data_IF_065816716492
#
_entry.id   IF_065816716492
#
_cell.length_a   1.000
_cell.length_b   1.000
_cell.length_c   1.000
_cell.angle_alpha   90.00
_cell.angle_beta   90.00
_cell.angle_gamma   90.00
#
_symmetry.space_group_name_H-M   'P 1'
#
loop_
_entity.id
_entity.type
_entity.pdbx_description
1 polymer ?
#
# COMPACT_ATOMS: atom_id res chain seq x y z
N UNK A 1 7.40 -2.40 3.65
CA UNK A 1 8.26 -2.54 4.55
C UNK A 1 9.38 -3.24 3.77
N UNK A 2 10.60 -2.93 3.84
CA UNK A 2 11.16 -3.52 3.10
C UNK A 2 11.49 -5.12 4.06
N UNK A 3 11.67 -6.02 3.63
CA UNK A 3 11.58 -7.55 3.98
C UNK A 3 9.80 -8.01 4.11
N UNK A 4 8.97 -7.34 4.32
CA UNK A 4 7.53 -7.46 4.62
C UNK A 4 6.65 -7.63 3.99
N UNK A 5 6.71 -6.66 2.92
CA UNK A 5 5.79 -6.38 1.82
C UNK A 5 6.44 -4.77 0.83
N UNK A 6 6.09 -5.37 -0.62
CA UNK A 6 6.19 -4.81 -1.70
C UNK A 6 5.31 -3.53 -1.12
N UNK A 7 5.76 -2.40 -1.78
CA UNK A 7 4.77 -0.90 -2.55
C UNK A 7 3.75 -1.58 -3.15
N UNK A 8 2.12 -1.19 -3.07
CA UNK A 8 1.24 -1.39 -3.98
C UNK A 8 1.49 -0.36 -5.17
N UNK A 9 2.41 -0.42 -6.07
CA UNK A 9 2.16 0.97 -6.90
C UNK A 9 1.11 0.91 -8.10
N UNK A 10 0.22 -0.15 -8.38
CA UNK A 10 -1.16 0.56 -8.40
C UNK A 10 -1.76 1.12 -7.65
N UNK A 11 -1.83 1.16 -6.56
CA UNK A 11 -2.73 1.91 -5.52
C UNK A 11 -2.64 3.16 -5.61
N UNK A 12 -0.76 3.53 -5.28
CA UNK A 12 -0.39 4.65 -5.84
C UNK A 12 -0.73 5.87 -6.92
N UNK A 13 -0.96 4.82 -7.76
CA UNK A 13 -1.26 5.72 -9.10
C UNK A 13 -2.25 6.26 -8.92
N UNK A 14 -3.80 5.23 -8.63
CA UNK A 14 -4.89 5.43 -8.65
C UNK A 14 -5.26 6.37 -7.51
N UNK A 15 -4.76 6.66 -6.70
CA UNK A 15 -4.93 7.66 -5.49
C UNK A 15 -4.27 8.64 -5.88
N UNK A 16 -3.41 8.90 -6.62
CA UNK A 16 -2.82 10.27 -7.42
C UNK A 16 -3.84 10.86 -8.31
N UNK A 17 -4.05 10.11 -9.41
CA UNK A 17 -5.21 10.29 -10.41
C UNK A 17 -6.54 10.50 -9.82
N UNK A 18 -7.03 10.11 -8.85
CA UNK A 18 -8.12 10.19 -8.34
C UNK A 18 -8.62 11.38 -7.46
N UNK A 19 -7.34 11.63 -6.55
CA UNK A 19 -7.26 12.91 -6.08
C UNK A 19 -7.07 13.98 -6.64
N UNK A 20 -6.46 14.84 -7.81
CA UNK A 20 -6.08 15.22 -8.55
C UNK A 20 -7.36 16.96 -8.22
N UNK A 21 -8.58 16.47 -8.04
CA UNK A 21 -9.45 17.19 -7.66
C UNK A 21 -10.31 17.12 -6.46
N UNK A 22 -10.78 18.02 -5.59
CA UNK A 22 -11.40 18.06 -4.41
C UNK A 22 -12.22 17.05 -4.90
N UNK A 23 -13.16 17.10 -5.07
CA UNK A 23 -14.28 15.89 -5.10
C UNK A 23 -13.62 14.45 -5.33
N UNK A 24 -13.05 14.58 -6.19
CA UNK A 24 -12.47 12.98 -6.13
C UNK A 24 -11.87 12.74 -5.20
N UNK A 25 -11.34 13.57 -4.21
CA UNK A 25 -10.19 13.54 -2.93
C UNK A 25 -11.38 13.11 -2.29
N UNK A 26 -12.53 14.13 -2.21
CA UNK A 26 -13.54 13.48 -0.81
C UNK A 26 -14.57 12.64 -1.07
N UNK A 27 -14.11 11.86 -1.95
CA UNK A 27 -14.62 10.62 -2.56
C UNK A 27 -13.97 9.38 -1.98
N UNK A 28 -12.53 9.53 -2.17
CA UNK A 28 -11.55 8.70 -2.08
C UNK A 28 -11.24 8.86 -0.36
N UNK A 29 -11.28 9.68 0.19
CA UNK A 29 -11.93 9.95 1.84
C UNK A 29 -13.04 9.28 2.40
N UNK A 30 -13.90 9.85 1.91
CA UNK A 30 -14.58 8.81 2.58
C UNK A 30 -15.01 7.50 2.12
N UNK A 31 -14.43 6.89 1.46
CA UNK A 31 -14.52 5.58 0.72
C UNK A 31 -12.95 4.77 1.49
N UNK A 32 -12.01 5.39 1.88
CA UNK A 32 -10.66 4.70 2.15
C UNK A 32 -10.32 5.15 3.78
N UNK A 33 -10.79 6.46 4.43
CA UNK A 33 -10.87 6.81 5.36
C UNK A 33 -11.91 6.36 6.56
N UNK A 34 -13.04 7.24 5.73
CA UNK A 34 -14.12 7.16 6.91
C UNK A 34 -14.70 6.01 6.31
N UNK A 35 -14.97 5.32 5.40
CA UNK A 35 -15.19 3.75 5.33
C UNK A 35 -14.77 2.90 5.59
N UNK A 36 -13.73 2.86 6.44
CA UNK A 36 -12.41 2.04 6.85
C UNK A 36 -11.99 1.97 8.27
N UNK A 37 -13.05 2.22 9.02
CA UNK A 37 -12.60 2.55 10.56
C UNK A 37 -11.33 1.98 11.41
N UNK A 38 -11.12 0.81 10.89
CA UNK A 38 -9.85 -0.30 11.62
C UNK A 38 -9.14 -0.80 10.32
N UNK A 39 -8.29 -1.20 10.80
CA UNK A 39 -7.26 -2.37 9.82
C UNK A 39 -8.06 -3.30 9.22
N UNK A 40 -8.65 -3.88 9.76
CA UNK A 40 -9.36 -4.77 9.65
C UNK A 40 -10.30 -4.80 8.55
N UNK A 41 -11.20 -3.45 8.26
CA UNK A 41 -12.47 -3.19 7.36
C UNK A 41 -11.19 -2.90 6.33
N UNK A 42 -10.21 -2.02 6.42
CA UNK A 42 -9.29 -1.29 5.33
C UNK A 42 -8.80 -2.76 4.44
N UNK A 43 -8.15 -4.26 5.36
CA UNK A 43 -7.66 -5.04 4.73
C UNK A 43 -8.78 -5.76 4.10
N UNK A 44 -9.75 -5.92 4.60
CA UNK A 44 -11.23 -6.58 3.66
C UNK A 44 -11.91 -5.95 2.37
N UNK A 45 -11.57 -4.67 2.34
CA UNK A 45 -11.60 -3.75 1.34
C UNK A 45 -10.48 -3.88 0.61
N UNK A 46 -9.65 -3.73 0.71
CA UNK A 46 -8.60 -4.20 -0.03
C UNK A 46 -8.06 -5.15 -1.04
N UNK A 47 -8.44 -6.00 -0.17
CA UNK A 47 -9.06 -7.58 -1.17
C UNK A 47 -7.65 -8.51 -0.38
N UNK A 48 -8.13 -9.81 -0.20
CA UNK A 48 -7.25 -11.01 -0.08
C UNK A 48 -6.41 -11.23 -1.12
N UNK A 49 -6.52 -10.89 -2.15
CA UNK A 49 -5.73 -11.04 -3.54
C UNK A 49 -5.02 -10.07 -3.92
N UNK A 50 -5.20 -9.08 -3.84
CA UNK A 50 -4.32 -8.14 -3.96
C UNK A 50 -3.07 -7.63 -2.65
N UNK A 51 -3.63 -8.35 -1.83
CA UNK A 51 -2.86 -8.44 0.21
C UNK A 51 -1.85 -9.33 -0.49
N UNK A 52 -2.48 -10.74 -0.70
CA UNK A 52 -1.51 -11.74 -1.50
C UNK A 52 -0.23 -11.11 -2.64
N UNK A 53 -0.60 -10.47 -3.28
CA UNK A 53 0.26 -10.08 -4.25
C UNK A 53 1.43 -9.28 -3.71
N UNK A 54 1.17 -8.51 -2.34
CA UNK A 54 2.42 -7.72 -1.94
C UNK A 54 3.22 -8.50 -1.05
N UNK A 55 2.98 -9.95 -0.79
CA UNK A 55 4.03 -10.79 0.26
C UNK A 55 4.81 -10.83 -0.43
N UNK A 56 5.89 -10.40 -0.41
CA UNK A 56 7.39 -11.16 -0.50
C UNK A 56 7.30 -12.41 -1.17
N UNK A 57 7.65 -13.43 -1.90
CA UNK A 57 7.84 -14.73 -2.15
C UNK A 57 9.10 -14.93 -1.90
N UNK A 58 10.19 -13.81 -2.44
CA UNK A 58 11.56 -14.31 -2.02
C UNK A 58 11.87 -12.98 -1.19
N UNK A 59 12.58 -13.46 0.22
CA UNK A 59 13.52 -13.00 0.95
C UNK A 59 14.81 -12.67 0.28
N UNK A 60 14.97 -11.30 -0.49
CA UNK A 60 16.53 -10.91 -0.91
C UNK A 60 16.72 -10.69 1.17
N UNK A 61 17.90 -10.56 1.30
CA UNK A 61 18.67 -10.30 2.09
C UNK A 61 19.57 -8.94 1.75
N UNK A 62 19.76 -7.64 2.35
CA UNK A 62 20.45 -6.61 1.95
C UNK A 62 22.03 -7.50 1.48
N UNK A 63 22.81 -6.96 0.91
CA UNK A 63 23.81 -6.79 0.58
C UNK A 63 24.55 -6.48 1.77
N UNK A 64 25.37 -6.87 2.15
CA UNK A 64 26.49 -6.33 3.50
C UNK A 64 27.06 -5.38 3.69
N UNK A 65 27.15 -3.85 3.78
CA UNK A 65 27.81 -2.84 3.28
C UNK A 65 29.45 -2.50 4.17
N UNK A 66 30.18 -2.61 3.42
CA UNK A 66 31.76 -2.28 3.93
C UNK A 66 31.63 -0.84 4.36
N UNK A 67 31.77 -0.73 5.68
CA UNK A 67 31.87 0.53 6.39
C UNK A 67 33.20 0.94 6.46
N UNK A 68 34.21 0.24 6.02
CA UNK A 68 35.67 0.92 5.51
C UNK A 68 37.09 1.41 6.50
N UNK A 69 37.06 0.30 7.43
CA UNK A 69 38.04 0.11 8.50
C UNK A 69 39.36 1.21 8.70
#
# INVERSE_FOLDING_TARGET
VQGFYRRDHEAYADYHHTTQAREGYERWRAEWVEGAPDLDAYVRRLGNERVAALIPLDHHFPEPVDYGY
#
